data_IF_480278286804
#
_entry.id   IF_480278286804
#
_cell.length_a   1.000
_cell.length_b   1.000
_cell.length_c   1.000
_cell.angle_alpha   90.00
_cell.angle_beta   90.00
_cell.angle_gamma   90.00
#
_symmetry.space_group_name_H-M   'P 1'
#
loop_
_entity.id
_entity.type
_entity.pdbx_description
1 polymer ?
#
# COMPACT_ATOMS: atom_id res chain seq x y z
N UNK A 1 18.42 -3.63 -35.94
CA UNK A 1 18.30 -4.07 -34.54
C UNK A 1 17.42 -2.98 -33.75
N UNK A 2 16.61 -2.86 -33.41
CA UNK A 2 16.08 -2.29 -32.23
C UNK A 2 16.93 -2.92 -31.03
N UNK A 3 17.76 -2.25 -30.13
CA UNK A 3 17.81 -2.93 -28.75
C UNK A 3 16.75 -2.59 -27.31
N UNK A 4 16.70 -3.67 -26.90
CA UNK A 4 16.08 -3.59 -25.61
C UNK A 4 15.97 -2.19 -24.60
N UNK A 5 15.25 -1.08 -24.45
CA UNK A 5 14.95 -0.12 -23.49
C UNK A 5 14.70 -0.38 -22.37
N UNK A 6 15.29 0.36 -21.17
CA UNK A 6 14.88 0.68 -19.66
C UNK A 6 13.82 1.77 -19.99
N UNK A 7 12.77 1.74 -20.25
CA UNK A 7 11.40 2.78 -20.21
C UNK A 7 11.43 3.71 -18.73
N UNK A 8 11.05 4.51 -18.88
CA UNK A 8 11.23 5.81 -17.59
C UNK A 8 10.10 5.27 -16.10
N UNK A 9 9.28 4.55 -16.91
CA UNK A 9 8.23 4.10 -16.11
C UNK A 9 9.03 2.64 -15.09
N UNK A 10 9.79 1.86 -15.63
CA UNK A 10 10.60 0.73 -15.06
C UNK A 10 11.77 1.78 -13.87
N UNK A 11 11.63 3.11 -13.96
CA UNK A 11 12.82 3.70 -13.36
C UNK A 11 12.36 4.32 -11.97
N UNK A 12 11.31 4.85 -12.42
CA UNK A 12 9.84 4.98 -10.80
C UNK A 12 9.49 4.05 -10.41
N UNK A 13 9.06 2.64 -11.01
CA UNK A 13 8.78 2.16 -10.15
C UNK A 13 9.66 1.55 -9.34
N UNK A 14 11.09 1.24 -9.71
CA UNK A 14 12.42 0.99 -9.17
C UNK A 14 12.85 2.08 -7.93
N UNK A 15 12.40 3.46 -8.37
CA UNK A 15 12.62 4.71 -7.27
C UNK A 15 11.37 4.31 -5.97
N UNK A 16 10.31 4.34 -6.57
CA UNK A 16 9.00 4.17 -5.48
C UNK A 16 9.41 2.78 -4.79
N UNK A 17 10.23 1.67 -4.87
CA UNK A 17 10.33 1.05 -4.00
C UNK A 17 11.43 1.33 -3.48
N UNK A 18 12.50 1.32 -3.55
CA UNK A 18 13.36 2.11 -2.94
C UNK A 18 13.26 3.26 -1.67
N UNK A 19 12.03 4.42 -2.07
CA UNK A 19 11.90 5.31 -1.63
C UNK A 19 11.23 4.87 -0.47
N UNK A 20 10.19 3.65 -0.20
CA UNK A 20 9.39 3.27 0.56
C UNK A 20 10.39 2.12 0.96
N UNK A 21 11.45 1.28 0.79
CA UNK A 21 12.27 0.77 1.66
C UNK A 21 12.93 1.83 2.49
N UNK A 22 13.59 2.63 2.12
CA UNK A 22 15.15 3.81 3.14
C UNK A 22 13.82 3.63 4.86
N UNK A 23 12.34 4.21 4.48
CA UNK A 23 11.20 4.33 5.94
C UNK A 23 11.38 3.07 6.47
N UNK A 24 10.83 2.35 6.00
CA UNK A 24 11.13 0.85 6.22
C UNK A 24 12.16 0.52 7.19
N UNK A 25 13.08 0.86 6.63
CA UNK A 25 14.62 0.58 7.00
C UNK A 25 14.88 1.33 8.16
N UNK A 26 14.75 2.77 8.19
CA UNK A 26 14.90 3.69 8.91
C UNK A 26 13.66 3.29 10.59
N UNK A 27 12.54 3.07 10.26
CA UNK A 27 11.77 2.75 11.20
C UNK A 27 12.91 0.88 12.13
N UNK A 28 13.58 0.21 11.64
CA UNK A 28 13.98 -0.95 11.69
C UNK A 28 13.44 -2.18 11.52
N UNK A 29 12.42 -1.89 10.88
CA UNK A 29 12.12 -2.92 10.31
C UNK A 29 12.62 -3.45 8.89
N UNK A 30 11.40 -4.54 7.99
CA UNK A 30 12.43 -5.22 7.32
C UNK A 30 11.33 -5.15 5.97
N UNK A 31 11.75 -5.27 4.82
CA UNK A 31 10.64 -6.07 3.65
C UNK A 31 11.31 -6.92 2.51
N UNK A 32 10.12 -7.16 2.24
CA UNK A 32 10.66 -8.18 0.85
C UNK A 32 10.37 -7.74 -0.07
N UNK A 33 10.84 -7.53 -1.43
CA UNK A 33 9.83 -7.60 -2.61
C UNK A 33 9.22 -8.65 -3.20
N UNK A 34 8.18 -8.65 -3.89
CA UNK A 34 7.29 -9.02 -4.20
C UNK A 34 7.85 -9.69 -6.02
N UNK A 35 8.50 -10.72 -6.01
CA UNK A 35 9.10 -10.89 -7.31
C UNK A 35 7.86 -11.44 -8.35
N UNK A 36 7.03 -11.86 -8.16
CA UNK A 36 5.74 -12.70 -9.09
C UNK A 36 4.83 -11.66 -8.73
N UNK A 37 4.24 -10.43 -9.48
CA UNK A 37 3.54 -9.32 -9.65
C UNK A 37 2.14 -10.22 -9.53
N UNK A 38 1.75 -10.69 -8.86
CA UNK A 38 -0.01 -11.28 -8.38
C UNK A 38 -0.84 -10.41 -7.31
N UNK A 39 -0.32 -9.09 -7.11
CA UNK A 39 -0.94 -8.04 -6.85
C UNK A 39 -0.54 -7.21 -5.43
N UNK A 40 1.15 -7.49 -5.20
CA UNK A 40 1.29 -6.79 -4.01
C UNK A 40 2.56 -6.52 -4.59
N UNK A 41 3.50 -5.63 -4.61
CA UNK A 41 5.06 -4.87 -4.26
C UNK A 41 5.83 -5.21 -3.17
N UNK A 42 5.68 -5.27 -2.19
CA UNK A 42 6.36 -5.52 -0.99
C UNK A 42 5.39 -5.99 0.05
N UNK A 43 6.46 -6.67 0.90
CA UNK A 43 5.66 -7.52 2.53
C UNK A 43 6.68 -6.42 3.09
N UNK A 44 6.24 -6.17 4.30
CA UNK A 44 6.73 -5.26 5.53
C UNK A 44 6.46 -6.42 6.81
N UNK A 45 7.44 -6.24 7.10
CA UNK A 45 7.58 -6.65 8.53
C UNK A 45 8.32 -6.42 9.87
N UNK A 46 7.40 -6.43 10.74
CA UNK A 46 7.95 -5.30 11.61
C UNK A 46 8.77 -6.03 12.58
N UNK A 47 9.09 -5.36 13.74
CA UNK A 47 9.78 -6.06 14.85
C UNK A 47 9.57 -5.61 16.54
N UNK A 48 9.22 -5.86 17.47
CA UNK A 48 9.19 -5.26 18.78
C UNK A 48 10.54 -4.77 19.73
N UNK A 49 10.35 -4.28 20.30
CA UNK A 49 11.48 -3.58 21.13
C UNK A 49 13.05 -4.06 21.26
N UNK A 50 12.67 -5.40 21.47
CA UNK A 50 13.49 -6.15 21.68
C UNK A 50 14.16 -6.87 20.62
N UNK A 51 14.01 -6.71 19.37
CA UNK A 51 14.25 -6.82 17.73
C UNK A 51 13.51 -8.49 17.48
N UNK A 52 12.81 -8.75 18.02
CA UNK A 52 11.72 -9.65 18.18
C UNK A 52 10.81 -10.02 17.09
N UNK A 53 10.88 -10.59 15.86
CA UNK A 53 9.67 -10.67 14.65
C UNK A 53 8.20 -10.84 15.36
N UNK A 54 7.21 -9.86 15.14
CA UNK A 54 5.92 -9.88 15.22
C UNK A 54 5.16 -10.19 14.47
N UNK A 55 4.12 -11.26 14.76
CA UNK A 55 3.02 -12.08 14.08
C UNK A 55 2.25 -10.82 13.27
N UNK A 56 1.63 -11.30 11.74
CA UNK A 56 1.25 -10.93 10.89
C UNK A 56 2.27 -9.61 10.28
N UNK A 57 2.14 -9.80 8.70
CA UNK A 57 2.71 -9.21 7.86
C UNK A 57 1.63 -8.02 7.33
N UNK A 58 2.35 -6.58 6.77
CA UNK A 58 1.76 -5.97 5.66
C UNK A 58 1.69 -5.55 4.27
N UNK A 59 1.09 -5.67 3.90
CA UNK A 59 1.17 -5.54 2.25
C UNK A 59 1.04 -4.33 1.78
N UNK A 60 2.20 -3.78 1.04
CA UNK A 60 2.36 -2.61 0.15
C UNK A 60 1.77 -3.03 -1.22
N UNK A 61 1.21 -2.21 -1.84
CA UNK A 61 1.49 -2.21 -3.94
C UNK A 61 1.59 -0.70 -3.50
N UNK A 62 2.82 -0.44 -4.72
CA UNK A 62 3.49 0.48 -5.29
C UNK A 62 2.90 1.46 -6.24
N UNK A 63 2.99 2.52 -6.91
CA UNK A 63 2.42 3.25 -8.25
C UNK A 63 3.33 4.28 -8.00
N UNK A 64 3.79 4.43 -9.32
CA UNK A 64 4.89 5.39 -9.62
C UNK A 64 4.23 6.29 -11.04
N UNK A 65 4.44 7.74 -10.97
CA UNK A 65 4.04 8.26 -11.53
C UNK A 65 4.58 9.82 -11.80
N UNK A 66 5.30 10.44 -13.06
CA UNK A 66 5.69 11.45 -13.46
C UNK A 66 4.72 12.36 -13.29
N UNK A 67 3.17 12.04 -13.44
CA UNK A 67 2.40 12.85 -13.24
C UNK A 67 1.39 12.23 -12.44
N UNK A 68 1.17 13.68 -11.83
CA UNK A 68 0.38 12.84 -10.25
C UNK A 68 -1.15 13.75 -10.57
N UNK A 69 -2.26 12.97 -10.67
CA UNK A 69 -3.29 13.96 -11.22
C UNK A 69 -4.06 14.01 -9.74
N UNK A 70 -4.29 15.08 -9.95
CA UNK A 70 -5.32 15.90 -8.53
C UNK A 70 -6.87 16.37 -9.00
N UNK A 71 -7.52 16.24 -8.38
CA UNK A 71 -9.18 17.32 -7.85
C UNK A 71 -8.96 18.48 -7.92
N UNK A 72 -9.99 19.17 -8.52
CA UNK A 72 -9.60 20.80 -8.57
C UNK A 72 -9.40 22.09 -7.71
N UNK A 73 -9.40 20.71 -5.64
CA UNK A 73 -8.86 21.47 -4.69
C UNK A 73 -7.46 21.55 -4.67
N UNK A 74 -6.83 21.19 -5.81
CA UNK A 74 -5.17 20.17 -5.58
C UNK A 74 -5.03 19.66 -4.02
N UNK A 75 -5.15 19.32 -3.88
CA UNK A 75 -5.18 18.89 -2.20
C UNK A 75 -5.55 17.25 -2.23
N UNK A 76 -6.54 16.31 -2.96
CA UNK A 76 -6.91 15.42 -3.41
C UNK A 76 -6.07 14.61 -4.72
N UNK A 77 -5.15 13.42 -4.11
CA UNK A 77 -4.83 12.57 -5.45
C UNK A 77 -5.79 11.51 -5.80
N UNK A 78 -6.27 11.56 -7.04
CA UNK A 78 -6.92 10.41 -7.41
C UNK A 78 -6.13 9.85 -8.09
N UNK A 79 -6.21 8.15 -8.33
CA UNK A 79 -5.64 6.70 -8.96
C UNK A 79 -6.81 5.86 -8.90
N UNK A 80 -6.74 5.60 -9.85
CA UNK A 80 -7.90 4.48 -10.32
C UNK A 80 -7.51 2.99 -10.47
N UNK A 81 -7.87 2.48 -10.02
CA UNK A 81 -7.39 0.96 -9.32
C UNK A 81 -8.54 0.01 -10.00
N UNK A 82 -8.23 -1.02 -10.66
CA UNK A 82 -8.85 -1.99 -11.32
C UNK A 82 -9.57 -2.82 -10.04
N UNK A 83 -10.60 -3.54 -10.61
CA UNK A 83 -11.38 -4.81 -9.99
C UNK A 83 -11.28 -5.27 -9.47
N UNK A 84 -10.33 -5.89 -10.27
CA UNK A 84 -9.44 -7.49 -9.72
C UNK A 84 -8.40 -7.10 -8.80
N UNK A 85 -7.85 -5.71 -8.83
CA UNK A 85 -6.72 -5.49 -7.63
C UNK A 85 -7.63 -5.77 -6.54
N UNK A 86 -8.91 -4.61 -6.52
CA UNK A 86 -9.62 -4.60 -5.30
C UNK A 86 -10.18 -5.79 -4.66
N UNK A 87 -10.82 -6.29 -5.59
CA UNK A 87 -11.31 -7.61 -5.02
C UNK A 87 -10.22 -8.14 -3.91
N UNK A 88 -8.67 -8.85 -4.89
CA UNK A 88 -7.52 -9.55 -3.63
C UNK A 88 -6.98 -8.67 -2.32
N UNK A 89 -7.38 -7.22 -2.53
CA UNK A 89 -7.03 -5.91 -1.00
C UNK A 89 -7.46 -5.77 -0.27
N UNK A 90 -9.18 -6.17 -0.65
CA UNK A 90 -10.51 -6.30 0.04
C UNK A 90 -10.62 -7.29 0.63
N UNK A 91 -10.65 -8.21 0.41
CA UNK A 91 -10.54 -9.17 1.50
C UNK A 91 -8.84 -10.34 1.82
N UNK A 92 -8.26 -9.43 1.87
CA UNK A 92 -7.06 -9.80 2.13
C UNK A 92 -6.88 -9.17 3.78
N UNK A 93 -6.88 -10.26 4.51
CA UNK A 93 -7.09 -10.14 6.13
C UNK A 93 -5.76 -9.53 7.14
N UNK A 94 -4.57 -9.12 6.44
CA UNK A 94 -3.64 -8.14 6.95
C UNK A 94 -4.00 -6.78 6.39
N UNK A 95 -3.39 -5.67 6.57
CA UNK A 95 -3.63 -4.38 6.27
C UNK A 95 -2.75 -4.30 4.80
N UNK A 96 -3.30 -3.93 3.47
CA UNK A 96 -3.23 -3.15 2.24
C UNK A 96 -3.10 -2.16 2.06
N UNK A 97 -1.63 -1.14 1.73
CA UNK A 97 -1.69 -0.10 1.79
C UNK A 97 -1.35 -0.04 0.17
N UNK A 98 -2.27 0.76 -0.45
CA UNK A 98 -1.23 1.84 -1.28
C UNK A 98 -0.72 3.23 -1.70
N UNK A 99 0.60 2.60 -1.82
CA UNK A 99 1.40 3.70 -2.22
C UNK A 99 1.34 4.26 -3.02
N UNK A 100 1.47 5.54 -3.82
CA UNK A 100 1.36 6.26 -5.17
C UNK A 100 2.65 7.54 -4.67
N UNK A 101 3.17 7.32 -5.55
CA UNK A 101 5.15 8.38 -5.77
C UNK A 101 4.78 9.40 -6.18
N UNK A 102 5.28 10.08 -6.36
CA UNK A 102 5.22 11.20 -7.20
C UNK A 102 6.87 11.05 -7.49
N UNK A 103 7.37 10.43 -8.45
CA UNK A 103 8.60 10.70 -9.27
C UNK A 103 9.30 12.00 -9.64
N UNK A 104 8.21 13.20 -10.06
CA UNK A 104 8.88 14.68 -9.80
C UNK A 104 9.35 15.09 -8.71
N UNK A 105 8.66 15.20 -7.41
CA UNK A 105 8.82 15.43 -5.84
C UNK A 105 9.76 14.83 -5.52
N UNK A 106 10.04 13.74 -5.92
CA UNK A 106 10.01 12.52 -4.89
C UNK A 106 9.59 12.73 -3.49
N UNK A 107 8.39 12.38 -3.43
CA UNK A 107 7.31 12.21 -2.20
C UNK A 107 6.31 11.09 -2.45
N UNK A 108 6.10 10.24 -1.69
CA UNK A 108 4.93 9.23 -1.55
C UNK A 108 3.63 9.38 -0.53
N UNK A 109 2.96 8.98 -1.24
CA UNK A 109 1.41 9.34 -0.57
C UNK A 109 0.90 7.80 -0.05
N UNK A 110 0.04 7.70 1.19
CA UNK A 110 -0.28 6.57 0.74
C UNK A 110 -2.06 6.48 1.23
N UNK A 111 -2.70 5.68 1.33
CA UNK A 111 -3.78 5.16 1.45
C UNK A 111 -3.85 3.43 2.01
N UNK A 112 -4.36 3.48 2.86
CA UNK A 112 -5.18 2.42 4.09
C UNK A 112 -6.38 1.77 3.39
N UNK A 113 -6.27 0.65 1.94
CA UNK A 113 -7.23 0.59 1.43
C UNK A 113 -8.70 -0.13 1.69
N UNK A 114 -8.60 -0.95 2.75
CA UNK A 114 -9.84 -1.54 3.48
C UNK A 114 -10.54 -0.63 4.37
N UNK A 115 -9.53 0.42 5.00
CA UNK A 115 -10.50 1.01 5.77
C UNK A 115 -11.10 2.71 5.47
N UNK A 116 -10.47 2.50 4.05
CA UNK A 116 -11.03 3.81 3.05
C UNK A 116 -12.40 3.43 2.40
N UNK A 117 -12.31 1.98 1.97
CA UNK A 117 -13.96 1.25 1.42
C UNK A 117 -14.78 1.31 2.61
N UNK A 118 -14.25 0.60 3.82
CA UNK A 118 -15.06 0.79 5.31
C UNK A 118 -16.01 1.93 5.25
N UNK A 119 -15.09 3.36 5.20
CA UNK A 119 -15.92 4.31 5.89
C UNK A 119 -16.78 4.92 4.50
N UNK A 120 -16.83 4.32 3.21
CA UNK A 120 -17.05 4.84 2.06
C UNK A 120 -18.51 4.75 1.77
N UNK A 121 -19.51 5.41 2.58
CA UNK A 121 -20.77 5.41 2.48
C UNK A 121 -21.41 4.78 1.36
N UNK A 122 -21.88 3.52 1.27
CA UNK A 122 -22.52 2.89 0.27
C UNK A 122 -22.54 2.17 -0.51
N UNK A 123 -20.76 2.12 -0.60
CA UNK A 123 -19.80 1.09 -1.35
C UNK A 123 -19.92 -0.39 -1.57
N UNK A 124 -20.11 -0.71 -2.59
CA UNK A 124 -20.43 -2.31 -2.47
C UNK A 124 -19.68 -2.52 -3.89
N UNK A 125 -18.77 -3.42 -3.76
CA UNK A 125 -17.71 -4.09 -4.74
C UNK A 125 -18.66 -4.82 -5.56
N UNK A 126 -19.57 -5.31 -5.61
CA UNK A 126 -19.73 -5.94 -6.79
C UNK A 126 -20.62 -5.23 -7.98
N UNK A 127 -21.22 -3.69 -7.31
CA UNK A 127 -21.32 -2.53 -8.47
C UNK A 127 -20.18 -1.89 -8.80
N UNK A 128 -18.79 -2.01 -8.34
CA UNK A 128 -17.98 -1.65 -8.78
C UNK A 128 -17.68 -2.26 -10.43
N UNK A 129 -17.79 -1.38 -12.07
CA UNK A 129 -17.53 -1.99 -13.45
C UNK A 129 -15.90 -2.48 -13.41
N UNK A 130 -14.96 -2.08 -14.18
CA UNK A 130 -13.92 -2.22 -14.65
C UNK A 130 -12.75 -1.57 -13.48
N UNK A 131 -13.38 -0.90 -12.95
CA UNK A 131 -12.29 0.08 -12.18
C UNK A 131 -12.99 0.95 -11.43
N UNK A 132 -12.25 1.55 -9.69
CA UNK A 132 -12.98 2.82 -8.94
C UNK A 132 -11.83 3.40 -9.13
N UNK A 133 -12.05 5.08 -8.56
CA UNK A 133 -10.91 6.06 -8.42
C UNK A 133 -11.15 6.12 -7.11
N UNK A 134 -10.28 6.02 -6.30
CA UNK A 134 -9.83 6.65 -4.99
C UNK A 134 -8.76 7.79 -4.89
N UNK A 135 -9.13 8.52 -3.63
CA UNK A 135 -9.23 9.53 -2.99
C UNK A 135 -8.08 9.64 -2.45
N UNK A 136 -6.82 9.71 -2.41
CA UNK A 136 -5.65 10.16 -1.10
C UNK A 136 -5.63 11.73 -0.96
N UNK A 137 -5.76 11.77 0.04
CA UNK A 137 -5.40 13.45 0.84
C UNK A 137 -3.90 12.97 0.17
N UNK A 138 -2.80 14.71 -0.10
CA UNK A 138 -1.95 15.20 -0.05
C UNK A 138 -1.03 15.14 1.40
N UNK A 139 -1.69 15.40 2.98
CA UNK A 139 -1.17 15.27 3.81
C UNK A 139 -0.99 14.02 3.93
N UNK A 140 -1.50 12.55 3.72
CA UNK A 140 -1.25 11.61 3.52
C UNK A 140 0.27 10.97 3.26
N UNK A 141 1.23 11.97 3.49
CA UNK A 141 2.58 11.84 3.34
C UNK A 141 3.53 10.39 3.92
N UNK A 142 4.24 9.67 3.08
CA UNK A 142 4.48 8.86 3.32
C UNK A 142 6.11 9.01 4.39
N UNK A 143 6.46 8.74 5.38
CA UNK A 143 7.53 8.93 6.53
C UNK A 143 7.50 7.84 7.55
N UNK A 144 8.70 7.81 8.35
CA UNK A 144 8.94 6.74 9.34
C UNK A 144 7.64 7.06 10.44
N UNK A 145 6.95 7.96 10.52
CA UNK A 145 5.79 8.14 11.35
C UNK A 145 4.72 7.01 10.67
N UNK A 146 4.52 7.65 9.71
CA UNK A 146 3.33 6.85 8.32
C UNK A 146 3.84 5.18 8.62
N UNK A 147 5.19 4.67 8.76
CA UNK A 147 5.06 3.23 8.69
C UNK A 147 4.91 2.63 10.15
N UNK A 148 5.24 3.32 11.21
CA UNK A 148 4.46 3.08 12.67
C UNK A 148 2.56 2.84 12.89
N UNK A 149 2.51 3.62 11.46
CA UNK A 149 1.09 3.74 11.81
C UNK A 149 0.61 3.01 11.00
N UNK A 150 1.57 1.98 10.15
CA UNK A 150 1.02 0.90 9.60
C UNK A 150 1.12 -0.69 10.18
N UNK A 151 2.13 -0.27 11.09
CA UNK A 151 1.89 -1.54 12.48
C UNK A 151 1.25 -1.51 13.81
N UNK A 152 0.92 -0.32 13.79
CA UNK A 152 -0.50 -0.28 14.72
C UNK A 152 -1.75 -0.70 14.13
N UNK A 153 -1.91 -0.04 12.85
CA UNK A 153 -2.89 -1.20 11.96
C UNK A 153 -3.02 -2.52 11.79
N UNK A 154 -1.89 -2.94 11.51
CA UNK A 154 -1.58 -4.68 12.00
C UNK A 154 -2.00 -4.77 13.48
N UNK A 155 -1.29 -4.39 13.96
CA UNK A 155 -1.69 -4.38 15.82
C UNK A 155 -2.91 -4.52 15.98
N UNK A 156 -4.04 -3.74 15.76
CA UNK A 156 -5.33 -3.42 15.70
C UNK A 156 -6.04 -4.66 15.03
N UNK A 157 -5.64 -5.11 13.82
CA UNK A 157 -6.53 -6.15 13.38
C UNK A 157 -6.19 -8.02 14.06
N UNK A 158 -4.54 -7.86 14.57
CA UNK A 158 -4.33 -9.04 15.18
C UNK A 158 -5.26 -9.46 17.12
N UNK A 159 -5.28 -8.13 17.44
CA UNK A 159 -6.10 -7.91 18.76
C UNK A 159 -7.58 -8.37 18.38
N UNK A 160 -7.94 -7.95 17.35
CA UNK A 160 -9.68 -8.50 16.94
C UNK A 160 -8.84 -9.83 16.95
N UNK A 161 -8.65 -10.28 16.59
CA UNK A 161 -8.41 -11.72 15.88
C UNK A 161 -7.80 -12.85 17.49
N UNK A 162 -8.16 -11.84 18.74
CA UNK A 162 -7.94 -12.52 19.98
C UNK A 162 -8.85 -13.76 20.52
N UNK A 163 -10.16 -14.29 19.95
CA UNK A 163 -11.15 -15.02 19.61
C UNK A 163 -10.68 -16.24 19.41
N UNK A 164 -11.93 -17.50 19.63
CA UNK A 164 -11.25 -18.85 18.57
C UNK A 164 -11.06 -19.34 17.50
N UNK A 165 -10.30 -18.80 16.90
CA UNK A 165 -9.72 -19.59 15.92
C UNK A 165 -10.13 -21.06 15.48
N UNK A 166 -10.68 -21.22 14.75
CA UNK A 166 -10.91 -22.97 14.68
C UNK A 166 -10.13 -23.63 13.50
N UNK A 167 -8.91 -24.71 13.62
CA UNK A 167 -8.65 -24.90 12.76
C UNK A 167 -8.85 -26.35 11.77
N UNK A 168 -10.24 -26.38 12.35
CA UNK A 168 -10.88 -27.85 11.88
C UNK A 168 -11.75 -27.30 10.61
N UNK A 169 -11.72 -27.95 9.54
CA UNK A 169 -12.81 -27.75 8.38
C UNK A 169 -14.17 -28.75 8.72
#
# INVERSE_FOLDING_TARGET
>A
MAKKKRPREHIIADLSVNHVERYVFLCGYSVERVEYDYGFDLILFTYNINSEIENGQIYLQLKATDSLRTLADQETITFSIARSDLELWLFEPMPCILIVYDAQLDIAYWLYLQAYFENWAGFDLSKVGESVTVHLPKTNILDQEAIKKFAEYRNCILNQLQGVIRHHV
#
